data_IF_039021934531
#
_entry.id   IF_039021934531
#
_cell.length_a   1.000
_cell.length_b   1.000
_cell.length_c   1.000
_cell.angle_alpha   90.00
_cell.angle_beta   90.00
_cell.angle_gamma   90.00
#
_symmetry.space_group_name_H-M   'P 1'
#
loop_
_entity.id
_entity.type
_entity.pdbx_description
1 polymer ?
#
# COMPACT_ATOMS: atom_id res chain seq x y z
N UNK A 1 -22.31 20.49 28.98
CA UNK A 1 -22.40 20.85 27.68
C UNK A 1 -23.43 21.22 26.74
N UNK A 2 -23.80 21.76 26.00
CA UNK A 2 -24.74 21.67 24.92
C UNK A 2 -24.31 20.95 23.40
N UNK A 3 -25.18 19.94 23.36
CA UNK A 3 -24.29 18.37 22.58
C UNK A 3 -24.19 19.59 20.79
N UNK A 4 -23.10 19.36 20.35
CA UNK A 4 -22.85 20.02 19.02
C UNK A 4 -23.65 19.58 17.56
N UNK A 5 -23.50 20.25 16.49
CA UNK A 5 -24.53 20.00 15.70
C UNK A 5 -23.91 18.37 14.84
N UNK A 6 -22.46 17.93 15.25
CA UNK A 6 -22.30 16.78 14.96
C UNK A 6 -22.53 15.55 15.57
N UNK A 7 -23.26 15.70 16.80
CA UNK A 7 -23.93 14.59 17.62
C UNK A 7 -25.02 13.83 17.00
N UNK A 8 -25.57 14.17 15.60
CA UNK A 8 -26.97 13.61 15.22
C UNK A 8 -26.71 12.68 15.14
N UNK A 9 -26.05 11.60 14.68
CA UNK A 9 -26.59 10.16 14.62
C UNK A 9 -25.99 9.47 15.52
N UNK A 10 -26.55 8.84 16.59
CA UNK A 10 -26.02 7.38 17.20
C UNK A 10 -25.60 6.35 16.42
N UNK A 11 -24.93 5.74 15.64
CA UNK A 11 -23.83 4.94 15.05
C UNK A 11 -24.20 3.52 15.67
N UNK A 12 -25.38 3.15 15.97
CA UNK A 12 -26.02 1.69 16.98
C UNK A 12 -24.73 0.51 16.42
N UNK A 13 -23.80 0.23 15.79
CA UNK A 13 -23.17 -0.49 15.58
C UNK A 13 -22.03 -0.34 14.98
N UNK A 14 -21.14 0.08 15.22
CA UNK A 14 -19.89 1.43 14.34
C UNK A 14 -18.89 -0.15 13.74
N UNK A 15 -18.08 -1.28 14.29
CA UNK A 15 -17.95 -2.57 13.62
C UNK A 15 -18.75 -2.86 12.11
N UNK A 16 -19.82 -2.77 12.55
CA UNK A 16 -20.68 -3.30 11.29
C UNK A 16 -20.40 -2.54 9.92
N UNK A 17 -20.59 -0.98 10.29
CA UNK A 17 -19.89 0.32 9.37
C UNK A 17 -18.27 0.07 8.60
N UNK A 18 -17.35 -0.23 9.49
CA UNK A 18 -16.38 -0.50 9.48
C UNK A 18 -15.94 -1.63 8.52
N UNK A 19 -16.31 -2.96 8.91
CA UNK A 19 -16.65 -3.86 8.30
C UNK A 19 -17.21 -4.19 6.88
N UNK A 20 -18.11 -3.04 7.09
CA UNK A 20 -18.40 -2.62 5.09
C UNK A 20 -17.31 -1.69 4.97
N UNK A 21 -16.70 -0.60 5.45
CA UNK A 21 -15.85 -0.09 4.80
C UNK A 21 -14.31 -0.52 4.27
N UNK A 22 -14.09 -1.75 4.97
CA UNK A 22 -12.79 -2.29 4.75
C UNK A 22 -13.33 -2.88 3.40
N UNK A 23 -14.09 -3.56 3.36
CA UNK A 23 -14.50 -4.79 2.43
C UNK A 23 -14.82 -3.87 1.07
N UNK A 24 -15.59 -2.50 1.29
CA UNK A 24 -15.53 -2.17 0.00
C UNK A 24 -14.02 -1.90 -0.58
N UNK A 25 -13.08 -0.93 0.39
CA UNK A 25 -11.77 -0.85 0.24
C UNK A 25 -10.99 -1.86 -0.45
N UNK A 26 -11.22 -3.26 0.13
CA UNK A 26 -10.77 -4.13 -0.68
C UNK A 26 -10.99 -4.53 -1.66
N UNK A 27 -12.28 -4.95 -1.67
CA UNK A 27 -13.17 -4.69 -3.33
C UNK A 27 -12.05 -3.72 -4.75
N UNK A 28 -12.37 -2.52 -3.96
CA UNK A 28 -12.06 -1.40 -4.80
C UNK A 28 -10.33 -1.41 -5.20
N UNK A 29 -9.65 -1.66 -4.42
CA UNK A 29 -8.06 -1.69 -4.70
C UNK A 29 -7.64 -2.87 -5.15
N UNK A 30 -8.58 -4.19 -4.39
CA UNK A 30 -8.21 -5.71 -5.89
C UNK A 30 -8.36 -5.23 -7.08
N UNK A 31 -9.59 -4.27 -7.49
CA UNK A 31 -9.90 -4.11 -9.06
C UNK A 31 -8.97 -2.84 -9.58
N UNK A 32 -8.17 -2.24 -8.40
CA UNK A 32 -7.35 -1.25 -9.34
C UNK A 32 -6.26 -2.40 -9.43
N UNK A 33 -5.59 -3.35 -8.48
CA UNK A 33 -4.43 -3.91 -8.70
C UNK A 33 -4.76 -5.17 -9.93
N UNK A 34 -6.13 -5.43 -10.13
CA UNK A 34 -6.13 -5.98 -11.16
C UNK A 34 -6.17 -5.70 -13.14
N UNK A 35 -6.88 -4.36 -12.71
CA UNK A 35 -7.13 -3.77 -14.08
C UNK A 35 -6.10 -2.60 -14.33
N UNK A 36 -5.30 -2.00 -13.40
CA UNK A 36 -3.98 -1.48 -14.15
C UNK A 36 -3.26 -2.22 -14.56
N UNK A 37 -2.75 -1.71 -16.01
CA UNK A 37 -1.91 -2.81 -16.49
C UNK A 37 -0.04 -2.68 -15.82
N UNK A 38 0.53 -3.61 -16.07
CA UNK A 38 1.29 -3.75 -15.48
C UNK A 38 2.58 -2.31 -15.57
N UNK A 39 3.12 -2.15 -14.78
CA UNK A 39 4.33 -0.71 -14.83
C UNK A 39 3.91 0.57 -15.17
N UNK A 40 2.24 0.68 -15.10
CA UNK A 40 1.46 1.55 -15.03
C UNK A 40 2.12 3.10 -13.83
N UNK A 41 1.83 2.29 -13.06
CA UNK A 41 1.94 2.99 -11.62
C UNK A 41 3.69 3.46 -11.76
N UNK A 42 4.09 4.59 -11.02
CA UNK A 42 5.08 5.34 -11.29
C UNK A 42 6.23 4.31 -10.41
N UNK A 43 7.82 3.84 -10.59
CA UNK A 43 8.05 3.34 -9.66
C UNK A 43 8.12 1.81 -9.51
N UNK A 44 6.84 1.25 -9.34
CA UNK A 44 6.50 0.17 -9.55
C UNK A 44 8.12 -0.90 -9.94
N UNK A 45 8.57 -0.67 -11.32
CA UNK A 45 9.03 -1.72 -11.53
C UNK A 45 10.15 -1.59 -11.25
N UNK A 46 10.75 -0.63 -10.48
CA UNK A 46 11.85 -0.78 -9.86
C UNK A 46 11.92 -1.34 -8.59
N UNK A 47 10.35 -0.59 -7.72
CA UNK A 47 10.02 -1.07 -6.11
C UNK A 47 10.45 -3.18 -6.46
N UNK A 48 9.58 -4.04 -8.24
CA UNK A 48 9.44 -5.34 -8.20
C UNK A 48 10.98 -5.73 -8.07
N UNK A 49 11.63 -5.34 -8.59
CA UNK A 49 13.27 -5.59 -9.22
C UNK A 49 13.54 -5.77 -8.05
N UNK A 50 13.58 -4.57 -6.90
CA UNK A 50 14.20 -4.63 -5.76
C UNK A 50 14.08 -6.01 -4.83
N UNK A 51 12.57 -6.48 -4.79
CA UNK A 51 11.86 -7.54 -4.24
C UNK A 51 12.59 -8.79 -4.61
N UNK A 52 12.38 -8.49 -6.01
CA UNK A 52 13.02 -9.90 -7.09
C UNK A 52 14.67 -10.30 -6.63
N UNK A 53 15.65 -8.81 -6.49
CA UNK A 53 16.78 -9.06 -6.00
C UNK A 53 16.77 -10.41 -4.80
N UNK A 54 16.11 -9.24 -3.69
CA UNK A 54 15.74 -10.37 -2.52
C UNK A 54 15.62 -11.57 -2.81
N UNK A 55 14.55 -11.97 -3.38
CA UNK A 55 13.41 -13.28 -3.17
C UNK A 55 14.44 -14.35 -3.91
N UNK A 56 15.57 -13.60 -5.32
CA UNK A 56 16.68 -14.65 -5.57
C UNK A 56 18.14 -14.71 -4.79
N UNK A 57 17.82 -14.64 -3.68
CA UNK A 57 18.94 -14.31 -2.72
C UNK A 57 20.06 -14.05 -2.93
N UNK A 58 20.13 -12.66 -3.80
CA UNK A 58 21.28 -11.79 -3.68
C UNK A 58 21.70 -10.99 -2.85
N UNK A 59 20.97 -11.09 -1.49
CA UNK A 59 21.27 -9.86 -0.51
C UNK A 59 20.85 -8.74 -0.64
N UNK A 60 20.98 -8.01 -0.01
CA UNK A 60 20.18 -6.23 -0.06
C UNK A 60 21.12 -5.36 -1.23
N UNK A 61 20.38 -4.84 -2.29
CA UNK A 61 20.82 -4.01 -3.35
C UNK A 61 21.54 -2.99 -2.81
N UNK A 62 22.19 -2.79 -3.55
CA UNK A 62 23.10 -0.94 -3.18
C UNK A 62 22.83 -0.49 -4.73
N UNK A 63 22.08 0.70 -4.46
CA UNK A 63 22.56 1.99 -5.81
C UNK A 63 23.36 2.29 -6.14
N UNK A 64 23.91 1.69 -7.90
CA UNK A 64 25.07 2.16 -8.01
C UNK A 64 24.99 3.11 -9.30
N UNK A 65 25.90 3.28 -9.66
CA UNK A 65 26.04 4.84 -10.51
C UNK A 65 25.22 4.08 -12.20
N UNK A 66 24.80 4.59 -13.03
CA UNK A 66 23.90 3.83 -13.93
C UNK A 66 22.92 2.94 -13.49
N UNK A 67 22.38 2.63 -12.02
CA UNK A 67 21.18 2.67 -11.93
C UNK A 67 20.24 3.09 -12.39
N UNK A 68 20.47 5.05 -12.51
CA UNK A 68 19.24 5.74 -13.12
C UNK A 68 19.49 5.91 -14.53
N UNK A 69 18.45 5.56 -15.53
CA UNK A 69 19.00 5.65 -17.18
C UNK A 69 17.21 6.51 -17.10
N UNK A 70 17.60 7.87 -17.25
CA UNK A 70 16.52 9.07 -17.61
C UNK A 70 15.75 8.47 -19.17
N UNK A 71 16.72 8.01 -20.01
CA UNK A 71 15.96 7.91 -21.03
C UNK A 71 15.21 6.59 -21.50
N UNK A 72 15.82 5.45 -20.92
CA UNK A 72 15.12 4.08 -20.58
C UNK A 72 14.01 4.34 -20.05
N UNK A 73 13.89 5.05 -19.06
CA UNK A 73 12.57 5.27 -18.66
C UNK A 73 11.57 5.62 -19.52
N UNK A 74 11.88 7.02 -20.14
CA UNK A 74 11.01 8.07 -20.47
C UNK A 74 10.45 7.28 -22.28
N UNK A 75 11.46 6.12 -22.98
CA UNK A 75 11.18 5.54 -23.78
C UNK A 75 9.91 4.66 -23.46
N UNK A 76 10.20 3.82 -22.02
CA UNK A 76 9.25 2.59 -21.61
C UNK A 76 8.04 3.42 -21.07
N UNK A 77 7.89 4.62 -20.62
CA UNK A 77 6.84 5.27 -20.53
C UNK A 77 6.12 5.64 -21.69
N UNK A 78 6.75 6.66 -22.92
CA UNK A 78 6.33 6.31 -24.12
C UNK A 78 5.45 5.47 -24.37
N UNK A 79 6.27 4.39 -24.82
CA UNK A 79 6.02 2.97 -25.52
C UNK A 79 4.67 2.29 -23.91
N UNK A 80 4.19 2.74 -23.13
CA UNK A 80 3.45 2.36 -22.28
C UNK A 80 3.84 0.42 -21.53
N UNK A 81 5.31 0.39 -21.65
CA UNK A 81 5.69 -1.22 -21.18
C UNK A 81 5.13 -1.91 -22.45
N UNK A 82 5.80 -2.29 -23.38
CA UNK A 82 4.99 -3.15 -24.09
C UNK A 82 5.82 -4.35 -23.72
N UNK A 83 5.34 -5.26 -23.49
CA UNK A 83 5.66 -7.04 -23.00
C UNK A 83 7.00 -7.58 -23.55
N UNK A 84 7.63 -6.83 -24.37
CA UNK A 84 9.29 -7.63 -25.29
C UNK A 84 10.19 -6.65 -24.60
N UNK A 85 9.68 -5.63 -24.20
CA UNK A 85 10.75 -4.53 -23.35
C UNK A 85 10.88 -5.15 -21.74
N UNK A 86 12.31 -5.38 -21.75
CA UNK A 86 12.45 -5.84 -20.14
C UNK A 86 12.62 -4.37 -19.24
N UNK A 87 11.94 -4.72 -17.88
CA UNK A 87 12.00 -3.66 -16.76
C UNK A 87 13.38 -4.16 -16.08
N UNK A 88 14.40 -5.30 -16.04
CA UNK A 88 15.48 -5.43 -15.56
C UNK A 88 16.78 -4.45 -15.52
N UNK A 89 16.64 -3.43 -15.39
CA UNK A 89 17.52 -2.55 -15.72
C UNK A 89 17.02 -1.35 -14.64
N UNK A 90 15.69 -1.30 -14.88
CA UNK A 90 15.03 -0.21 -13.44
C UNK A 90 15.13 -0.64 -11.63
N UNK A 91 16.64 0.11 -11.67
CA UNK A 91 17.20 -0.37 -10.57
C UNK A 91 17.17 1.59 -9.59
N UNK A 92 16.72 2.08 -9.85
CA UNK A 92 17.51 3.20 -8.77
C UNK A 92 16.54 3.62 -7.49
N UNK A 93 15.59 2.77 -7.33
CA UNK A 93 15.03 2.31 -5.72
C UNK A 93 15.94 2.00 -4.58
N UNK A 94 17.12 0.94 -5.45
CA UNK A 94 17.38 -0.21 -4.36
C UNK A 94 18.70 1.27 -3.17
N UNK A 95 18.14 2.38 -3.22
CA UNK A 95 18.44 3.47 -1.68
C UNK A 95 17.24 3.02 -0.91
N UNK A 96 15.95 2.77 -1.11
CA UNK A 96 15.01 2.74 -0.07
C UNK A 96 15.63 1.83 1.19
N UNK A 97 14.75 2.21 2.15
CA UNK A 97 14.62 1.17 3.72
C UNK A 97 14.37 0.08 2.71
N UNK A 98 15.07 -1.37 3.81
CA UNK A 98 14.79 -2.48 2.98
C UNK A 98 13.34 -3.34 3.33
N UNK A 99 12.95 -3.03 4.26
CA UNK A 99 11.69 -3.50 5.17
C UNK A 99 10.63 -3.62 4.63
N UNK A 100 10.32 -3.24 3.63
CA UNK A 100 9.08 -3.50 2.60
C UNK A 100 9.29 -4.48 1.89
N UNK A 101 11.03 -4.17 1.15
CA UNK A 101 10.90 -5.84 0.59
C UNK A 101 11.32 -6.55 1.34
N UNK A 102 11.60 -6.71 1.89
CA UNK A 102 12.48 -8.14 2.85
C UNK A 102 11.01 -8.81 3.40
N UNK A 103 10.17 -8.00 3.80
CA UNK A 103 8.51 -8.45 3.95
C UNK A 103 8.00 -8.97 2.58
N UNK A 104 7.96 -8.46 1.81
CA UNK A 104 7.46 -9.23 0.47
C UNK A 104 7.65 -9.52 -0.36
N UNK A 105 9.44 -10.51 -0.36
CA UNK A 105 10.50 -11.20 -0.82
C UNK A 105 9.46 -12.18 -0.14
N UNK A 106 9.12 -12.91 0.50
CA UNK A 106 8.24 -14.09 0.93
C UNK A 106 6.90 -13.93 -0.22
N UNK A 107 6.25 -13.33 -0.27
CA UNK A 107 5.18 -13.35 -1.01
C UNK A 107 5.58 -13.39 -3.03
N UNK A 108 6.61 -12.57 -3.15
CA UNK A 108 7.23 -13.02 -4.35
C UNK A 108 7.79 -14.71 -4.78
N UNK A 109 8.44 -15.02 -3.58
CA UNK A 109 9.15 -16.56 -4.14
C UNK A 109 8.08 -17.46 -3.73
N UNK A 110 6.96 -17.27 -3.07
CA UNK A 110 5.31 -18.01 -2.85
C UNK A 110 4.90 -18.19 -4.53
N UNK A 111 4.18 -16.77 -4.91
CA UNK A 111 3.53 -16.66 -5.99
C UNK A 111 4.27 -17.60 -7.42
N UNK A 112 6.20 -17.46 -7.21
CA UNK A 112 6.22 -18.07 -8.12
C UNK A 112 6.45 -19.92 -8.07
N UNK A 113 6.77 -20.56 -6.59
CA UNK A 113 6.79 -21.64 -6.38
C UNK A 113 4.88 -21.88 -6.87
N UNK A 114 3.67 -21.19 -6.92
CA UNK A 114 2.70 -21.57 -6.79
C UNK A 114 2.69 -21.58 -8.61
N UNK A 115 3.58 -21.54 -9.45
CA UNK A 115 3.50 -21.67 -10.80
C UNK A 115 2.70 -20.40 -11.54
N UNK A 116 3.36 -18.53 -10.99
CA UNK A 116 2.83 -17.94 -11.05
C UNK A 116 3.85 -17.01 -12.05
N UNK A 117 3.45 -16.99 -13.50
CA UNK A 117 4.43 -16.74 -14.56
C UNK A 117 4.59 -14.88 -14.23
N UNK A 118 3.73 -14.55 -13.61
CA UNK A 118 3.70 -12.79 -12.87
C UNK A 118 3.48 -12.73 -11.72
N UNK A 119 4.67 -12.96 -10.64
CA UNK A 119 4.35 -12.35 -9.29
C UNK A 119 3.83 -11.21 -8.79
N UNK A 120 3.79 -10.14 -9.86
CA UNK A 120 3.42 -8.90 -9.69
C UNK A 120 1.98 -8.48 -8.91
N UNK A 121 1.00 -9.77 -9.57
CA UNK A 121 -0.56 -9.34 -8.97
C UNK A 121 -0.48 -9.57 -7.35
N UNK A 122 0.17 -10.64 -7.01
CA UNK A 122 0.36 -11.23 -5.72
C UNK A 122 0.83 -10.07 -4.34
N UNK A 123 1.65 -9.50 -5.14
CA UNK A 123 2.54 -8.18 -4.33
C UNK A 123 1.59 -7.13 -4.86
N UNK A 124 1.05 -6.81 -5.31
CA UNK A 124 -0.27 -6.02 -5.59
C UNK A 124 -1.16 -5.97 -4.03
N UNK A 125 -1.44 -7.63 -4.13
CA UNK A 125 -2.64 -8.18 -3.11
C UNK A 125 -2.29 -7.72 -1.78
N UNK A 126 -0.80 -7.75 -1.94
CA UNK A 126 -0.01 -8.02 -0.64
C UNK A 126 -0.20 -6.27 -0.01
N UNK A 127 0.08 -5.05 -0.96
CA UNK A 127 0.06 -3.75 -0.83
C UNK A 127 -1.51 -3.62 -0.07
N UNK A 128 -2.74 -3.96 -1.13
CA UNK A 128 -3.67 -3.87 -0.72
C UNK A 128 -4.19 -4.62 0.69
N UNK A 129 -3.11 -5.72 1.20
CA UNK A 129 -3.50 -6.06 2.75
C UNK A 129 -2.87 -5.40 3.89
N UNK A 130 -1.97 -4.49 3.29
CA UNK A 130 -1.31 -3.44 3.98
C UNK A 130 -2.42 -2.13 4.39
N UNK A 131 -2.32 -1.65 3.32
CA UNK A 131 -3.87 -0.63 2.86
C UNK A 131 -4.83 -0.88 4.02
N UNK A 132 -5.38 -2.01 3.89
CA UNK A 132 -6.50 -2.46 5.06
C UNK A 132 -6.00 -2.61 6.08
N UNK A 133 -4.87 -3.08 6.43
CA UNK A 133 -4.53 -2.96 8.15
C UNK A 133 -4.04 -1.73 8.41
N UNK A 134 -3.82 -0.20 7.30
CA UNK A 134 -3.60 1.01 7.63
C UNK A 134 -4.91 1.29 8.03
N UNK A 135 -5.77 1.16 7.44
CA UNK A 135 -7.12 2.14 7.78
C UNK A 135 -7.66 1.28 9.01
N UNK A 136 -7.78 -0.03 9.01
CA UNK A 136 -8.06 -0.45 10.66
C UNK A 136 -7.09 0.41 11.78
N UNK A 137 -5.73 0.82 11.75
CA UNK A 137 -4.83 1.95 12.35
C UNK A 137 -5.32 3.01 12.25
N UNK A 138 -5.89 3.33 11.62
CA UNK A 138 -6.66 4.79 11.38
C UNK A 138 -7.41 4.80 12.47
N UNK A 139 -8.94 3.66 11.86
CA UNK A 139 -10.14 3.54 13.09
C UNK A 139 -9.33 3.81 14.58
N UNK A 140 -8.41 2.79 14.58
CA UNK A 140 -8.17 3.11 16.29
C UNK A 140 -7.44 4.07 16.53
N UNK A 141 -6.86 4.82 15.60
CA UNK A 141 -6.33 6.26 16.55
C UNK A 141 -7.32 7.37 16.40
N UNK A 142 -8.02 7.11 15.62
CA UNK A 142 -9.37 8.13 15.92
C UNK A 142 -9.81 7.79 17.05
N UNK A 143 -10.56 6.61 17.65
CA UNK A 143 -10.73 6.26 18.63
C UNK A 143 -10.41 6.80 19.82
N UNK A 144 -9.06 6.55 19.85
CA UNK A 144 -8.59 7.32 20.97
C UNK A 144 -8.30 8.65 20.94
N UNK A 145 -8.27 9.30 19.63
CA UNK A 145 -8.52 10.61 19.57
C UNK A 145 -9.80 10.93 19.99
N UNK A 146 -10.84 10.83 19.65
CA UNK A 146 -12.14 10.89 19.49
C UNK A 146 -13.37 10.47 20.75
N UNK A 147 -12.99 9.79 21.68
CA UNK A 147 -13.63 8.74 22.15
C UNK A 147 -15.31 9.03 21.95
N UNK A 148 -15.84 10.40 22.26
CA UNK A 148 -17.08 10.55 21.76
C UNK A 148 -17.86 10.68 21.06
N UNK A 149 -16.90 10.85 19.75
CA UNK A 149 -17.62 10.91 18.79
C UNK A 149 -17.27 9.87 17.59
N UNK A 150 -17.90 8.37 17.30
CA UNK A 150 -17.56 7.03 17.13
C UNK A 150 -17.65 7.95 15.62
N UNK A 151 -18.69 8.57 14.94
CA UNK A 151 -19.23 9.50 13.45
C UNK A 151 -17.78 9.56 13.57
N UNK A 152 -17.11 10.92 13.68
CA UNK A 152 -16.52 11.40 12.78
C UNK A 152 -15.11 10.25 12.76
N UNK A 153 -14.30 9.11 13.52
CA UNK A 153 -13.70 8.02 13.37
C UNK A 153 -14.25 7.18 11.84
N UNK A 154 -15.40 6.85 12.19
CA UNK A 154 -16.19 6.12 10.54
C UNK A 154 -15.63 6.78 9.51
N UNK A 155 -16.62 7.91 9.30
CA UNK A 155 -16.09 9.18 8.48
C UNK A 155 -15.05 9.34 7.64
N UNK A 156 -13.98 9.61 8.37
CA UNK A 156 -12.78 9.64 8.31
C UNK A 156 -11.94 8.70 8.03
N UNK A 157 -12.30 7.48 8.43
CA UNK A 157 -11.80 6.30 7.99
C UNK A 157 -12.49 5.97 6.45
N UNK A 158 -13.43 6.32 6.44
CA UNK A 158 -14.62 6.09 5.05
C UNK A 158 -13.88 7.02 3.76
N UNK A 159 -13.53 8.50 4.34
CA UNK A 159 -12.80 8.88 3.59
C UNK A 159 -11.23 8.46 3.33
N UNK A 160 -10.80 8.18 4.02
CA UNK A 160 -9.39 7.64 3.54
C UNK A 160 -9.56 6.68 3.03
N UNK A 161 -10.04 5.37 3.06
CA UNK A 161 -10.68 3.90 2.31
C UNK A 161 -11.29 4.32 1.21
N UNK A 162 -11.66 5.56 0.95
CA UNK A 162 -12.30 5.62 -0.52
C UNK A 162 -11.47 6.76 -1.22
N UNK A 163 -10.63 7.52 -1.04
CA UNK A 163 -9.47 8.64 -1.46
C UNK A 163 -9.29 7.52 -2.70
N UNK A 164 -9.08 8.30 -4.06
CA UNK A 164 -8.73 7.33 -5.21
C UNK A 164 -6.90 7.30 -5.11
N UNK A 165 -6.56 8.46 -4.71
CA UNK A 165 -4.89 8.34 -4.21
C UNK A 165 -4.66 7.08 -3.58
N UNK A 166 -5.12 7.16 -2.26
CA UNK A 166 -4.75 6.22 -1.35
C UNK A 166 -4.80 4.55 -2.23
N UNK A 167 -6.20 4.57 -2.68
CA UNK A 167 -6.41 2.91 -3.47
C UNK A 167 -5.26 2.65 -4.11
N UNK A 168 -4.83 4.16 -5.06
CA UNK A 168 -3.90 3.73 -5.94
C UNK A 168 -2.68 3.18 -5.90
N UNK A 169 -2.17 4.02 -4.77
CA UNK A 169 -1.15 3.60 -4.10
C UNK A 169 -0.94 2.44 -3.18
N UNK A 170 -1.93 1.83 -2.68
CA UNK A 170 -2.00 0.79 -1.84
C UNK A 170 -2.26 -0.68 -2.78
N UNK A 171 -2.20 -0.32 -4.30
CA UNK A 171 -2.92 -1.29 -5.37
C UNK A 171 -1.76 -1.28 -6.32
N UNK A 172 -0.46 -0.79 -5.65
CA UNK A 172 0.84 -1.11 -6.95
C UNK A 172 1.94 -1.34 -5.54
N UNK A 173 3.16 -2.06 -6.45
CA UNK A 173 4.29 -1.75 -5.22
C UNK A 173 5.33 -1.21 -5.20
N UNK A 174 5.15 -0.65 -3.80
CA UNK A 174 6.32 0.24 -3.45
C UNK A 174 6.04 0.53 -1.97
N UNK A 175 7.19 0.93 -1.42
CA UNK A 175 7.35 1.10 -0.05
C UNK A 175 6.23 2.33 0.92
N UNK A 176 5.54 2.71 0.12
CA UNK A 176 4.44 3.65 1.09
C UNK A 176 3.47 3.04 1.95
N UNK A 177 3.16 2.08 1.21
CA UNK A 177 1.82 1.18 2.53
C UNK A 177 2.34 0.59 3.56
N UNK A 178 3.38 0.12 3.35
CA UNK A 178 4.07 -0.16 4.90
C UNK A 178 5.15 0.87 5.89
N UNK A 179 5.03 1.59 5.15
CA UNK A 179 5.40 3.81 5.68
C UNK A 179 4.38 3.41 6.97
N UNK A 180 3.26 4.11 5.85
CA UNK A 180 2.19 4.29 6.91
C UNK A 180 1.12 3.45 7.33
N UNK A 181 1.22 2.18 7.51
CA UNK A 181 1.01 1.37 8.53
C UNK A 181 1.75 1.51 10.08
N UNK A 182 3.06 1.77 9.84
CA UNK A 182 4.19 1.70 10.50
C UNK A 182 3.98 3.05 11.71
N UNK A 183 3.60 4.35 10.52
CA UNK A 183 3.41 5.37 10.94
C UNK A 183 1.76 5.17 11.68
N UNK A 184 1.35 4.59 11.39
CA UNK A 184 -0.19 4.66 12.43
C UNK A 184 -0.04 4.05 13.45
N UNK A 185 0.51 2.64 13.46
CA UNK A 185 1.14 2.02 14.71
C UNK A 185 1.82 2.70 15.32
N UNK A 186 2.51 3.65 15.53
CA UNK A 186 3.45 4.30 15.96
C UNK A 186 2.93 5.68 16.65
N UNK A 187 1.46 6.64 16.18
CA UNK A 187 0.87 7.07 16.45
C UNK A 187 -0.19 6.79 17.36
N UNK A 188 -0.53 5.27 17.18
CA UNK A 188 -1.67 4.29 17.93
C UNK A 188 -0.45 4.24 19.32
N UNK A 189 0.39 3.91 19.61
CA UNK A 189 1.07 3.86 20.37
C UNK A 189 1.44 4.77 21.08
N UNK A 190 1.79 6.07 20.74
CA UNK A 190 1.75 7.02 21.49
C UNK A 190 0.71 7.81 21.71
N UNK A 191 -0.59 7.90 20.99
CA UNK A 191 -1.72 8.08 21.69
C UNK A 191 -2.00 6.94 22.96
N UNK A 192 -2.25 5.96 23.01
CA UNK A 192 -1.94 5.40 23.92
C UNK A 192 -1.65 5.63 25.38
N UNK A 193 -0.22 6.07 24.81
CA UNK A 193 0.63 6.44 26.36
C UNK A 193 -0.10 7.30 26.87
N UNK A 194 -0.29 8.87 25.95
CA UNK A 194 -1.02 9.82 26.73
C UNK A 194 -2.68 9.77 26.97
N UNK A 195 -3.32 8.85 26.56
CA UNK A 195 -4.28 8.43 27.47
C UNK A 195 -4.40 8.07 28.84
#
# INVERSE_FOLDING_TARGET
MPKTPMDILPIQHPHRWLLIIIASYVCIATLFALYTPPWQNPDEPAHYNYIAHIAAGHGLPVLQMGDYDQALRDELTTLHFPPERSIAALRYENYQPPLYYVTAAPVFWLAQQLGSAQPLIWLRLYDVLLGACSLLLLYACLNVAFPQAPSIALAATAFSALLPMHIAMNAAVNNDGLAELLLLAAVLTLLRWMA
#
